data_IF_223912898094
#
_entry.id   IF_223912898094
#
_cell.length_a   1.000
_cell.length_b   1.000
_cell.length_c   1.000
_cell.angle_alpha   90.00
_cell.angle_beta   90.00
_cell.angle_gamma   90.00
#
_symmetry.space_group_name_H-M   'P 1'
#
loop_
_entity.id
_entity.type
_entity.pdbx_description
1 polymer ?
#
# COMPACT_ATOMS: atom_id res chain seq x y z
N UNK A 1 31.19 -41.58 -55.45
CA UNK A 1 30.46 -40.50 -55.07
C UNK A 1 29.56 -40.05 -53.75
N UNK A 2 30.31 -39.07 -53.55
CA UNK A 2 30.18 -38.20 -52.06
C UNK A 2 28.22 -37.92 -52.23
N UNK A 3 27.57 -37.81 -51.51
CA UNK A 3 28.08 -36.40 -50.05
C UNK A 3 27.17 -36.42 -48.64
N UNK A 4 27.87 -36.13 -48.07
CA UNK A 4 27.31 -35.94 -46.12
C UNK A 4 27.24 -34.58 -45.99
N UNK A 5 25.57 -34.72 -45.42
CA UNK A 5 25.08 -33.50 -45.25
C UNK A 5 25.02 -33.57 -43.61
N UNK A 6 26.27 -32.62 -43.07
CA UNK A 6 26.24 -32.38 -41.40
C UNK A 6 25.19 -31.08 -41.02
N UNK A 7 24.36 -31.47 -39.84
CA UNK A 7 24.10 -30.30 -39.23
C UNK A 7 24.51 -28.84 -38.96
N UNK A 8 24.51 -27.97 -39.03
CA UNK A 8 25.43 -26.96 -38.88
C UNK A 8 23.99 -25.27 -38.28
N UNK A 9 25.07 -25.10 -37.41
CA UNK A 9 24.06 -24.41 -36.11
C UNK A 9 23.83 -23.02 -36.53
N UNK A 10 22.75 -22.14 -36.35
CA UNK A 10 22.91 -20.93 -36.36
C UNK A 10 23.53 -19.95 -35.82
N UNK A 11 24.40 -19.77 -36.27
CA UNK A 11 25.84 -18.57 -35.08
C UNK A 11 25.07 -17.11 -35.29
N UNK A 12 25.03 -16.81 -33.93
CA UNK A 12 24.45 -15.16 -33.79
C UNK A 12 24.82 -14.36 -34.40
N UNK A 13 24.18 -13.26 -35.25
CA UNK A 13 25.00 -11.78 -35.35
C UNK A 13 24.76 -11.21 -34.04
N UNK A 14 25.90 -10.63 -33.84
CA UNK A 14 25.86 -9.41 -32.68
C UNK A 14 25.98 -8.14 -33.78
N UNK A 15 25.00 -7.70 -33.54
CA UNK A 15 24.27 -6.45 -33.41
C UNK A 15 24.77 -5.46 -32.50
N UNK A 16 25.82 -5.10 -32.93
CA UNK A 16 26.15 -3.54 -31.93
C UNK A 16 25.28 -2.14 -31.81
N UNK A 17 24.70 -2.45 -31.13
CA UNK A 17 23.61 -1.30 -31.24
C UNK A 17 24.17 -0.06 -30.16
N UNK A 18 24.13 0.84 -30.55
CA UNK A 18 24.56 2.33 -30.17
C UNK A 18 23.93 2.93 -29.09
N UNK A 19 24.14 2.85 -27.74
CA UNK A 19 23.55 3.45 -26.92
C UNK A 19 23.29 5.09 -27.01
N UNK A 20 21.94 5.09 -27.62
CA UNK A 20 21.13 6.13 -27.79
C UNK A 20 21.02 7.27 -26.47
N UNK A 21 22.19 7.87 -25.89
CA UNK A 21 21.67 8.72 -24.93
C UNK A 21 20.82 9.75 -25.38
N UNK A 22 19.52 10.04 -25.10
CA UNK A 22 19.07 10.89 -25.10
C UNK A 22 19.15 11.89 -23.84
N UNK A 23 19.44 13.06 -24.36
CA UNK A 23 19.82 14.32 -23.81
C UNK A 23 18.81 15.05 -23.34
N UNK A 24 18.45 14.88 -22.08
CA UNK A 24 17.38 15.43 -21.39
C UNK A 24 17.75 17.03 -21.08
N UNK A 25 17.02 17.71 -21.73
CA UNK A 25 17.14 18.81 -21.46
C UNK A 25 16.75 19.03 -19.72
N UNK A 26 16.75 20.23 -19.31
CA UNK A 26 17.43 19.68 -17.92
C UNK A 26 15.36 19.76 -17.27
N UNK A 27 14.82 18.97 -16.41
CA UNK A 27 13.70 18.78 -15.36
C UNK A 27 13.88 20.18 -14.90
N UNK A 28 12.81 21.42 -14.41
CA UNK A 28 12.99 22.12 -14.08
C UNK A 28 12.56 21.00 -12.56
N UNK A 29 13.69 21.13 -11.34
CA UNK A 29 13.63 20.90 -10.30
C UNK A 29 12.31 21.64 -9.76
N UNK A 30 11.37 21.34 -10.02
CA UNK A 30 10.21 21.68 -8.76
C UNK A 30 10.62 21.46 -7.12
N UNK A 31 11.03 22.03 -6.68
CA UNK A 31 11.51 22.43 -5.56
C UNK A 31 9.92 22.18 -4.89
N UNK A 32 9.98 20.88 -3.84
CA UNK A 32 8.62 20.26 -3.27
C UNK A 32 8.24 20.77 -2.10
N UNK A 33 7.47 22.25 -1.86
CA UNK A 33 7.61 22.52 -0.57
C UNK A 33 7.58 21.81 0.58
N UNK A 34 8.43 22.33 1.36
CA UNK A 34 8.49 21.68 2.88
C UNK A 34 7.58 20.89 3.57
N UNK A 35 7.77 19.66 3.38
CA UNK A 35 6.94 18.59 4.01
C UNK A 35 5.39 19.14 4.81
N UNK A 36 4.17 19.16 3.69
CA UNK A 36 3.18 19.73 4.21
C UNK A 36 3.46 18.18 6.19
N UNK A 37 3.08 18.72 7.10
CA UNK A 37 3.41 18.09 8.48
C UNK A 37 2.70 16.57 8.41
N UNK A 38 3.64 15.48 8.33
CA UNK A 38 3.20 13.96 8.03
C UNK A 38 2.20 14.00 8.88
N UNK A 39 1.00 12.71 9.01
CA UNK A 39 0.06 12.35 9.47
C UNK A 39 0.71 11.86 10.78
N UNK A 40 1.26 12.02 11.78
CA UNK A 40 1.70 11.86 12.77
C UNK A 40 1.44 11.80 13.93
N UNK A 41 1.28 11.08 15.00
CA UNK A 41 0.07 11.07 16.04
C UNK A 41 0.76 10.03 16.90
N UNK A 42 -0.15 10.22 18.40
CA UNK A 42 -0.56 9.32 19.56
C UNK A 42 -1.77 9.06 19.43
N UNK A 43 -2.02 7.86 19.62
CA UNK A 43 -3.33 7.07 19.02
C UNK A 43 -3.72 6.47 20.46
N UNK A 44 -5.39 6.47 21.35
CA UNK A 44 -5.45 5.53 22.41
C UNK A 44 -6.39 4.41 21.91
N UNK A 45 -5.86 3.15 21.71
CA UNK A 45 -6.45 2.13 21.77
C UNK A 45 -7.12 1.36 22.75
N UNK A 46 -8.44 1.16 23.09
CA UNK A 46 -9.41 0.78 23.44
C UNK A 46 -10.15 -0.75 22.87
N UNK A 47 -9.74 -1.76 23.14
CA UNK A 47 -9.75 -3.00 23.05
C UNK A 47 -11.14 -3.37 23.52
N UNK A 48 -12.22 -4.01 22.89
CA UNK A 48 -13.37 -4.72 23.55
C UNK A 48 -13.10 -5.74 24.60
N UNK A 49 -11.66 -6.42 24.59
CA UNK A 49 -11.76 -7.42 25.91
C UNK A 49 -10.25 -7.24 26.64
N UNK A 50 -9.30 -6.15 26.85
CA UNK A 50 -8.23 -6.08 27.23
C UNK A 50 -7.45 -4.87 27.44
N UNK A 51 -6.64 -4.44 28.07
CA UNK A 51 -6.32 -3.56 28.29
C UNK A 51 -5.89 -2.11 27.63
N UNK A 52 -6.18 -0.83 27.73
CA UNK A 52 -6.09 0.33 26.55
C UNK A 52 -4.85 0.25 26.27
N UNK A 53 -3.97 0.69 25.19
CA UNK A 53 -2.60 1.30 24.69
C UNK A 53 -2.59 2.13 23.81
N UNK A 54 -1.69 2.82 24.10
CA UNK A 54 -1.16 4.05 22.99
C UNK A 54 -0.13 3.42 21.88
N UNK A 55 -0.55 4.10 20.95
CA UNK A 55 0.55 3.75 19.35
C UNK A 55 0.60 5.02 18.69
N UNK A 56 2.05 4.93 18.73
CA UNK A 56 2.67 5.98 17.56
C UNK A 56 2.36 5.61 16.47
N UNK A 57 1.20 6.51 15.23
CA UNK A 57 1.48 5.89 14.00
C UNK A 57 1.74 7.24 13.36
N UNK A 58 2.73 7.07 12.08
CA UNK A 58 3.05 7.90 10.89
C UNK A 58 2.92 7.63 9.76
N UNK A 59 2.64 8.68 8.98
CA UNK A 59 2.75 8.90 7.71
C UNK A 59 1.67 8.04 7.05
N UNK A 60 1.27 7.22 6.02
CA UNK A 60 0.72 6.45 6.04
C UNK A 60 -0.58 5.42 6.67
N UNK A 61 0.38 4.93 7.37
CA UNK A 61 0.08 4.14 8.48
C UNK A 61 -1.15 4.92 9.76
N UNK A 62 -0.79 6.09 10.26
CA UNK A 62 -1.20 7.10 10.31
C UNK A 62 -2.45 7.43 9.59
N UNK A 63 -2.13 7.60 8.87
CA UNK A 63 -3.27 8.19 7.47
C UNK A 63 -4.34 6.95 7.62
N UNK A 64 -4.10 5.68 6.71
CA UNK A 64 -4.84 4.40 7.26
C UNK A 64 -5.75 4.62 7.99
N UNK A 65 -5.29 5.10 9.64
CA UNK A 65 -6.05 4.68 10.80
C UNK A 65 -6.78 5.96 10.78
N UNK A 66 -6.55 7.01 10.83
CA UNK A 66 -7.21 7.91 10.63
C UNK A 66 -9.05 7.42 10.02
N UNK A 67 -8.59 6.75 8.48
CA UNK A 67 -9.56 6.53 7.86
C UNK A 67 -10.78 5.39 8.46
N UNK A 68 -9.71 4.73 9.39
CA UNK A 68 -10.62 4.11 10.09
C UNK A 68 -11.45 4.13 11.21
N UNK A 69 -10.60 4.65 12.09
CA UNK A 69 -11.67 5.75 13.17
C UNK A 69 -12.87 6.63 12.10
N UNK A 70 -12.67 7.19 10.72
CA UNK A 70 -13.86 7.73 10.53
C UNK A 70 -14.91 7.00 10.01
N UNK A 71 -14.46 6.24 9.55
CA UNK A 71 -15.22 4.67 9.15
C UNK A 71 -16.13 4.13 10.57
N UNK A 72 -15.57 3.88 11.35
CA UNK A 72 -15.85 3.79 12.61
C UNK A 72 -16.31 1.86 12.35
N UNK A 73 -17.20 1.35 13.21
CA UNK A 73 -18.18 0.17 12.95
C UNK A 73 -18.64 -0.15 11.41
N UNK A 74 -18.52 0.98 10.35
CA UNK A 74 -18.83 0.65 9.00
C UNK A 74 -17.49 -0.25 8.32
N UNK A 75 -16.72 0.13 8.62
CA UNK A 75 -14.93 -0.05 8.13
C UNK A 75 -14.86 0.59 6.83
N UNK A 76 -13.29 0.29 6.37
CA UNK A 76 -13.35 0.95 5.38
C UNK A 76 -12.75 0.26 4.08
N UNK A 77 -13.90 0.13 2.92
CA UNK A 77 -13.60 -0.63 1.87
C UNK A 77 -12.60 -0.18 0.72
N UNK A 78 -11.66 -0.62 0.14
CA UNK A 78 -10.61 0.02 -0.77
C UNK A 78 -10.93 0.27 -1.70
N UNK A 79 -12.25 0.34 -2.07
CA UNK A 79 -12.84 0.52 -3.14
C UNK A 79 -13.68 2.11 -3.45
N UNK A 80 -13.89 2.33 -1.47
CA UNK A 80 -14.72 3.64 -1.37
C UNK A 80 -13.56 5.29 -1.29
N UNK A 81 -12.22 4.59 -0.78
CA UNK A 81 -11.23 5.49 -0.47
C UNK A 81 -10.27 5.44 -2.15
N UNK A 82 -9.78 6.70 -2.40
CA UNK A 82 -9.30 7.13 -3.30
C UNK A 82 -8.24 6.13 -3.45
N UNK A 83 -8.06 5.61 -4.87
CA UNK A 83 -6.84 4.43 -5.11
C UNK A 83 -5.58 4.63 -4.42
N UNK A 84 -5.23 4.19 -3.32
CA UNK A 84 -4.43 4.33 -2.07
C UNK A 84 -3.50 3.11 -2.20
N UNK A 85 -2.27 3.16 -2.79
CA UNK A 85 -1.39 2.16 -2.76
C UNK A 85 -1.30 1.42 -1.50
N UNK A 86 -1.64 0.47 -1.66
CA UNK A 86 -1.56 -1.01 -0.37
C UNK A 86 -2.16 -1.03 1.27
N UNK A 87 -3.41 -0.89 1.16
CA UNK A 87 -4.18 -0.91 2.37
C UNK A 87 -3.84 -1.85 3.45
N UNK A 88 -3.50 -3.26 2.55
CA UNK A 88 -3.13 -4.45 3.50
C UNK A 88 -1.93 -4.34 4.13
N UNK A 89 -1.04 -3.69 3.46
CA UNK A 89 0.08 -3.29 4.03
C UNK A 89 0.25 -2.08 5.56
N UNK A 90 -0.30 -1.35 4.93
CA UNK A 90 -1.26 -0.54 5.95
C UNK A 90 -1.23 -1.09 7.31
N UNK A 91 -2.77 -2.06 7.36
CA UNK A 91 -3.52 -3.00 8.37
C UNK A 91 -2.42 -3.98 8.46
N UNK A 92 -1.55 -4.45 8.05
CA UNK A 92 -0.57 -5.86 8.51
C UNK A 92 0.24 -4.96 9.61
N UNK A 93 0.68 -3.77 9.27
CA UNK A 93 1.87 -2.56 9.90
C UNK A 93 0.97 -2.53 11.52
N UNK A 94 -0.70 -2.10 11.12
CA UNK A 94 -1.38 -1.43 12.79
C UNK A 94 -1.41 -2.85 13.15
N UNK A 95 -1.64 -4.28 12.89
CA UNK A 95 -2.15 -4.93 13.61
C UNK A 95 -0.58 -5.14 14.26
N UNK A 96 0.62 -5.22 13.79
CA UNK A 96 1.86 -5.62 14.54
C UNK A 96 2.11 -4.46 15.41
N UNK A 97 1.47 -3.17 15.57
CA UNK A 97 1.42 -2.87 16.47
C UNK A 97 0.09 -3.18 18.01
N UNK A 98 -0.33 -3.90 17.21
CA UNK A 98 -1.40 -4.26 18.32
C UNK A 98 -3.09 -3.60 18.15
N UNK A 99 -3.27 -2.75 17.25
CA UNK A 99 -4.35 -2.64 16.94
C UNK A 99 -5.38 -3.85 16.07
N UNK A 100 -7.05 -4.00 17.14
CA UNK A 100 -7.46 -4.83 16.53
C UNK A 100 -7.96 -4.52 15.24
N UNK A 101 -8.16 -5.04 14.56
CA UNK A 101 -8.58 -4.76 12.80
C UNK A 101 -9.08 -6.18 12.09
N UNK A 102 -10.58 -6.30 12.01
CA UNK A 102 -10.66 -7.36 11.34
C UNK A 102 -10.37 -7.00 9.77
N UNK A 103 -10.52 -8.34 9.03
CA UNK A 103 -10.54 -7.86 7.74
C UNK A 103 -11.77 -9.15 7.17
N UNK A 104 -12.87 -8.39 6.48
CA UNK A 104 -13.69 -9.43 6.55
C UNK A 104 -13.69 -9.45 4.92
N UNK A 105 -13.82 -10.15 4.27
CA UNK A 105 -13.60 -10.76 2.50
C UNK A 105 -15.31 -10.26 1.66
N UNK A 106 -15.16 -9.14 1.13
CA UNK A 106 -16.43 -8.98 0.45
C UNK A 106 -15.68 -9.48 -0.81
N UNK A 107 -16.93 -10.27 -1.34
CA UNK A 107 -16.61 -10.54 -3.02
C UNK A 107 -17.69 -9.25 -3.80
N UNK A 108 -17.09 -8.77 -4.66
CA UNK A 108 -17.39 -7.57 -5.54
C UNK A 108 -17.75 -8.24 -7.14
N UNK A 109 -19.01 -7.80 -7.41
CA UNK A 109 -19.39 -8.42 -8.88
C UNK A 109 -19.33 -6.98 -9.64
N UNK A 110 -18.93 -7.45 -10.66
CA UNK A 110 -19.07 -6.54 -11.95
C UNK A 110 -17.98 -7.05 -13.30
N UNK A 111 -17.72 -6.28 -13.84
CA UNK A 111 -16.61 -6.22 -14.94
C UNK A 111 -15.18 -7.08 -14.30
N UNK A 112 -15.02 -6.87 -13.18
CA UNK A 112 -13.92 -7.54 -12.92
C UNK A 112 -14.44 -7.71 -11.59
N UNK A 113 -14.45 -9.47 -11.12
CA UNK A 113 -15.13 -10.01 -10.67
C UNK A 113 -13.97 -10.49 -9.54
N UNK A 114 -14.40 -10.30 -8.12
CA UNK A 114 -12.68 -10.20 -7.15
C UNK A 114 -13.01 -10.03 -6.12
N UNK A 115 -12.24 -10.56 -5.01
CA UNK A 115 -12.39 -10.68 -3.68
C UNK A 115 -11.31 -9.42 -2.96
N UNK A 116 -12.09 -8.59 -2.13
CA UNK A 116 -11.33 -7.13 -1.52
C UNK A 116 -11.70 -7.80 -0.20
N UNK A 117 -11.08 -7.23 0.52
CA UNK A 117 -10.81 -6.75 2.56
C UNK A 117 -11.68 -5.55 2.72
N UNK A 118 -12.76 -5.83 3.40
CA UNK A 118 -13.44 -4.75 4.35
C UNK A 118 -12.42 -4.57 5.44
N UNK A 119 -12.03 -3.34 6.23
CA UNK A 119 -11.32 -3.48 7.43
C UNK A 119 -12.00 -2.73 8.33
N UNK A 120 -12.32 -3.67 9.39
CA UNK A 120 -13.08 -2.83 10.59
C UNK A 120 -12.28 -2.55 11.75
N UNK A 121 -12.58 -1.52 12.30
CA UNK A 121 -11.98 -1.39 13.81
C UNK A 121 -13.08 -1.89 14.88
N UNK A 122 -12.06 -3.15 15.44
CA UNK A 122 -12.64 -3.54 16.64
C UNK A 122 -12.24 -2.67 17.88
N UNK A 123 -11.83 -1.66 18.29
CA UNK A 123 -11.51 -0.74 18.94
C UNK A 123 -12.55 0.50 19.12
N UNK A 124 -12.23 1.09 20.40
CA UNK A 124 -12.20 2.43 20.42
C UNK A 124 -10.80 3.17 20.13
N UNK A 125 -10.81 4.04 19.00
CA UNK A 125 -9.64 5.10 18.90
C UNK A 125 -9.26 6.39 19.24
N UNK A 126 -8.85 6.99 19.89
CA UNK A 126 -8.80 8.80 20.32
C UNK A 126 -7.77 8.90 19.79
N UNK A 127 -7.63 9.39 18.68
CA UNK A 127 -6.48 10.51 18.40
C UNK A 127 -5.76 11.66 19.12
N UNK A 128 -5.06 11.60 19.64
CA UNK A 128 -4.29 12.61 20.78
C UNK A 128 -4.94 11.97 21.91
N UNK A 129 -3.96 11.95 22.95
CA UNK A 129 -4.10 11.04 23.84
C UNK A 129 -4.84 12.17 25.00
N UNK A 130 -6.23 11.87 25.43
CA UNK A 130 -6.62 13.07 26.19
C UNK A 130 -7.75 11.88 26.96
N UNK A 131 -7.24 11.02 27.52
CA UNK A 131 -8.20 10.76 28.84
C UNK A 131 -7.14 11.11 30.19
#
# INVERSE_FOLDING_TARGET
MAEKIEPRRADGATGAEKPCHATAAGFPTLAQPKARAKHAGLYYIEPEGGEPFTIEAKGRNAWALNRLIAAGATGVTPTEEPAGPRWSSYIFNLRKMGVPIETLTEIHDGQFPGKHGRYVLRAGVLKGGSV
#
